data_IF_496585969676
#
_entry.id   IF_496585969676
#
_cell.length_a   1.000
_cell.length_b   1.000
_cell.length_c   1.000
_cell.angle_alpha   90.00
_cell.angle_beta   90.00
_cell.angle_gamma   90.00
#
_symmetry.space_group_name_H-M   'P 1'
#
loop_
_entity.id
_entity.type
_entity.pdbx_description
1 polymer ?
#
# COMPACT_ATOMS: atom_id res chain seq x y z
N UNK A 1 -35.32 0.11 -45.96
CA UNK A 1 -34.97 0.53 -44.45
C UNK A 1 -33.36 -0.25 -44.18
N UNK A 2 -32.43 0.08 -44.52
CA UNK A 2 -31.20 -0.52 -43.68
C UNK A 2 -30.08 0.76 -44.34
N UNK A 3 -29.62 1.84 -43.50
CA UNK A 3 -28.37 2.58 -43.25
C UNK A 3 -28.70 3.34 -42.42
N UNK A 4 -28.46 2.92 -41.16
CA UNK A 4 -28.46 3.92 -39.82
C UNK A 4 -27.69 3.27 -38.78
N UNK A 5 -26.55 3.55 -38.89
CA UNK A 5 -25.17 2.92 -37.61
C UNK A 5 -23.74 3.22 -38.07
N UNK A 6 -23.42 3.82 -38.94
CA UNK A 6 -21.38 4.24 -38.51
C UNK A 6 -21.93 5.31 -38.72
N UNK A 7 -21.91 6.38 -37.94
CA UNK A 7 -21.06 7.73 -37.84
C UNK A 7 -21.32 7.96 -36.24
N UNK A 8 -21.09 7.20 -35.39
CA UNK A 8 -20.67 7.37 -33.84
C UNK A 8 -19.23 7.88 -33.57
N UNK A 9 -18.07 7.09 -34.28
CA UNK A 9 -16.71 7.09 -33.63
C UNK A 9 -16.24 8.08 -35.04
N UNK A 10 -16.45 9.14 -35.63
CA UNK A 10 -15.65 10.13 -36.40
C UNK A 10 -15.45 11.17 -35.89
N UNK A 11 -14.08 11.53 -34.82
CA UNK A 11 -13.30 12.33 -34.93
C UNK A 11 -13.39 13.29 -33.71
N UNK A 12 -13.42 13.32 -32.71
CA UNK A 12 -12.14 14.56 -32.29
C UNK A 12 -10.82 13.94 -31.87
N UNK A 13 -10.82 12.79 -31.63
CA UNK A 13 -8.80 12.17 -31.42
C UNK A 13 -7.83 13.00 -32.09
N UNK A 14 -8.23 13.20 -33.52
CA UNK A 14 -7.17 13.21 -34.45
C UNK A 14 -6.29 14.68 -34.17
N UNK A 15 -7.03 16.10 -33.59
CA UNK A 15 -6.25 17.14 -33.47
C UNK A 15 -4.93 17.17 -32.54
N UNK A 16 -5.41 16.09 -31.57
CA UNK A 16 -4.45 16.79 -30.18
C UNK A 16 -3.33 15.93 -30.67
N UNK A 17 -3.09 14.49 -31.43
CA UNK A 17 -1.55 13.96 -31.83
C UNK A 17 -0.28 14.84 -32.46
N UNK A 18 -0.92 15.69 -33.41
CA UNK A 18 -0.45 16.48 -34.55
C UNK A 18 0.85 17.54 -33.76
N UNK A 19 0.73 17.74 -31.87
CA UNK A 19 1.43 18.67 -31.63
C UNK A 19 2.24 18.38 -30.78
N UNK A 20 2.34 17.20 -30.39
CA UNK A 20 3.19 16.52 -29.86
C UNK A 20 5.04 16.46 -30.27
N UNK A 21 4.95 16.78 -31.50
CA UNK A 21 5.98 16.18 -32.54
C UNK A 21 7.32 17.52 -32.44
N UNK A 22 6.98 18.84 -31.93
CA UNK A 22 7.51 19.91 -31.93
C UNK A 22 7.71 20.44 -30.81
N UNK A 23 9.16 21.05 -30.43
CA UNK A 23 9.75 21.17 -29.44
C UNK A 23 9.68 22.92 -29.52
N UNK A 24 8.04 23.60 -29.32
CA UNK A 24 8.01 24.91 -28.55
C UNK A 24 6.83 24.41 -28.34
N UNK A 25 6.17 24.76 -27.12
CA UNK A 25 4.92 25.28 -26.55
C UNK A 25 4.96 26.27 -25.79
N UNK A 26 4.91 27.37 -26.18
CA UNK A 26 5.13 28.59 -25.16
C UNK A 26 3.96 29.17 -24.36
N UNK A 27 2.70 28.19 -24.17
CA UNK A 27 1.51 28.78 -23.78
C UNK A 27 1.36 27.78 -22.69
N UNK A 28 1.57 27.38 -21.46
CA UNK A 28 1.03 26.62 -20.46
C UNK A 28 -0.76 26.03 -20.74
N UNK A 29 -1.13 27.53 -20.36
CA UNK A 29 -2.53 27.46 -20.60
C UNK A 29 -3.16 26.34 -21.12
N UNK A 30 -2.91 26.22 -22.65
CA UNK A 30 -3.62 25.26 -23.50
C UNK A 30 -2.85 23.75 -22.94
N UNK A 31 -2.22 23.44 -22.40
CA UNK A 31 -1.48 22.13 -21.51
C UNK A 31 -2.49 22.43 -20.80
N UNK A 32 -3.43 22.38 -19.55
CA UNK A 32 -3.86 22.36 -18.67
C UNK A 32 -5.49 21.93 -19.37
N UNK A 33 -5.72 22.61 -20.71
CA UNK A 33 -6.98 22.05 -21.29
C UNK A 33 -7.60 20.97 -21.87
N UNK A 34 -6.18 20.64 -22.36
CA UNK A 34 -5.89 18.98 -23.56
C UNK A 34 -5.83 18.02 -22.24
N UNK A 35 -5.17 18.19 -20.83
CA UNK A 35 -5.65 17.08 -19.92
C UNK A 35 -6.85 17.05 -18.93
N UNK A 36 -7.62 18.17 -19.29
CA UNK A 36 -8.92 18.05 -18.94
C UNK A 36 -10.05 17.52 -19.43
N UNK A 37 -9.70 17.57 -20.73
CA UNK A 37 -11.02 16.60 -21.71
C UNK A 37 -10.69 15.36 -21.82
N UNK A 38 -9.58 14.37 -21.81
CA UNK A 38 -8.83 13.79 -21.65
C UNK A 38 -9.12 12.67 -20.14
N UNK A 39 -9.38 13.78 -19.20
CA UNK A 39 -9.89 12.84 -17.72
C UNK A 39 -10.92 13.00 -17.67
N UNK A 40 -11.97 14.01 -18.63
CA UNK A 40 -13.55 13.49 -18.80
C UNK A 40 -14.01 12.61 -19.55
N UNK A 41 -12.94 12.35 -20.59
CA UNK A 41 -13.38 11.03 -21.14
C UNK A 41 -12.65 9.64 -20.47
N UNK A 42 -12.10 9.57 -19.68
CA UNK A 42 -12.20 8.61 -18.66
C UNK A 42 -12.86 8.37 -17.47
N UNK A 43 -13.60 9.26 -17.33
CA UNK A 43 -14.77 9.16 -16.47
C UNK A 43 -16.25 8.60 -16.83
N UNK A 44 -16.21 8.99 -17.95
CA UNK A 44 -17.82 8.07 -18.74
C UNK A 44 -17.67 6.67 -19.24
N UNK A 45 -16.34 6.68 -20.02
CA UNK A 45 -15.72 5.03 -19.67
C UNK A 45 -15.49 4.21 -18.59
N UNK A 46 -14.72 4.65 -17.59
CA UNK A 46 -15.47 3.92 -16.29
C UNK A 46 -17.29 3.72 -15.12
N UNK A 47 -17.90 4.80 -16.36
CA UNK A 47 -19.47 4.23 -15.82
C UNK A 47 -20.07 3.15 -16.16
N UNK A 48 -19.55 3.09 -17.48
CA UNK A 48 -19.67 2.06 -18.90
C UNK A 48 -19.57 0.56 -18.51
N UNK A 49 -17.75 0.74 -17.76
CA UNK A 49 -17.69 -0.78 -17.67
C UNK A 49 -18.39 -1.38 -16.14
N UNK A 50 -18.65 -0.22 -15.15
CA UNK A 50 -19.65 -0.71 -14.13
C UNK A 50 -20.71 -1.02 -13.92
N UNK A 51 -21.52 -0.51 -15.12
CA UNK A 51 -22.82 -0.64 -15.42
C UNK A 51 -22.96 -2.34 -16.01
N UNK A 52 -21.66 -2.72 -16.97
CA UNK A 52 -21.96 -4.02 -17.52
C UNK A 52 -21.50 -5.17 -16.42
N UNK A 53 -20.94 -5.17 -15.66
CA UNK A 53 -20.60 -6.28 -14.19
C UNK A 53 -21.97 -6.22 -13.56
N UNK A 54 -22.42 -5.18 -13.42
CA UNK A 54 -23.95 -5.42 -12.78
C UNK A 54 -24.89 -6.00 -12.98
N UNK A 55 -25.34 -5.78 -14.91
CA UNK A 55 -25.96 -6.56 -15.47
C UNK A 55 -25.04 -8.48 -15.30
N UNK A 56 -24.30 -8.72 -15.62
CA UNK A 56 -23.69 -10.02 -15.36
C UNK A 56 -23.84 -10.79 -13.86
N UNK A 57 -23.71 -9.98 -13.06
CA UNK A 57 -24.10 -10.50 -11.63
C UNK A 57 -25.35 -10.87 -11.45
N UNK A 58 -26.55 -10.12 -12.07
CA UNK A 58 -27.69 -10.50 -11.97
C UNK A 58 -27.93 -11.33 -12.65
N UNK A 59 -27.07 -12.36 -13.71
CA UNK A 59 -27.40 -13.19 -14.61
C UNK A 59 -27.11 -14.96 -13.76
N UNK A 60 -26.14 -14.30 -12.95
CA UNK A 60 -25.46 -15.60 -11.92
C UNK A 60 -25.97 -16.15 -11.03
N UNK A 61 -27.16 -15.11 -9.93
CA UNK A 61 -27.79 -15.47 -8.95
C UNK A 61 -28.91 -16.50 -8.80
N UNK A 62 -29.38 -17.28 -9.69
CA UNK A 62 -30.59 -17.85 -9.35
C UNK A 62 -30.54 -19.92 -9.70
N UNK A 63 -29.37 -20.30 -9.43
CA UNK A 63 -29.20 -21.76 -9.89
C UNK A 63 -28.96 -22.44 -9.49
N UNK A 64 -28.27 -22.40 -8.42
CA UNK A 64 -27.98 -23.39 -7.28
C UNK A 64 -28.18 -23.72 -5.78
N UNK A 65 -29.57 -23.91 -5.46
CA UNK A 65 -30.59 -24.45 -4.31
C UNK A 65 -31.66 -25.33 -4.72
N UNK A 66 -31.12 -26.52 -4.91
CA UNK A 66 -31.74 -27.78 -5.10
C UNK A 66 -31.34 -28.99 -5.75
N UNK A 67 -30.16 -29.35 -5.17
CA UNK A 67 -29.87 -30.70 -5.05
C UNK A 67 -28.14 -30.94 -4.15
N UNK A 68 -28.49 -31.98 -3.59
CA UNK A 68 -27.46 -32.55 -2.47
C UNK A 68 -27.67 -31.87 -1.25
N UNK A 69 -28.34 -32.82 -0.32
CA UNK A 69 -28.82 -34.53 -0.16
C UNK A 69 -27.92 -34.83 0.14
N UNK A 70 -28.02 -35.08 1.73
CA UNK A 70 -28.28 -36.44 2.77
C UNK A 70 -27.25 -36.93 2.14
N UNK A 71 -25.81 -37.46 2.67
CA UNK A 71 -25.01 -38.65 2.70
C UNK A 71 -23.93 -38.28 3.58
N UNK A 72 -24.58 -38.62 5.13
CA UNK A 72 -23.84 -38.70 6.30
C UNK A 72 -23.09 -40.31 5.90
N UNK A 73 -21.87 -40.60 6.23
CA UNK A 73 -21.44 -41.31 6.05
C UNK A 73 -19.77 -41.09 6.25
N UNK A 74 -19.53 -41.13 7.93
CA UNK A 74 -18.09 -41.91 8.65
C UNK A 74 -17.05 -41.97 7.47
N UNK A 75 -16.72 -41.13 7.10
CA UNK A 75 -14.68 -41.16 7.13
C UNK A 75 -14.39 -39.91 7.87
N UNK A 76 -14.07 -39.79 9.03
CA UNK A 76 -13.45 -39.49 10.06
C UNK A 76 -11.89 -39.42 9.58
N UNK A 77 -11.13 -38.51 8.60
CA UNK A 77 -10.17 -38.14 8.33
C UNK A 77 -9.79 -37.68 9.39
N UNK A 78 -8.78 -37.48 10.07
CA UNK A 78 -8.00 -37.25 10.74
C UNK A 78 -7.60 -36.24 10.12
N UNK A 79 -7.23 -34.99 9.14
CA UNK A 79 -6.90 -34.61 8.57
C UNK A 79 -5.48 -33.95 9.80
N UNK A 80 -4.46 -34.53 10.27
CA UNK A 80 -3.50 -34.00 11.09
C UNK A 80 -3.19 -32.53 10.55
N UNK A 81 -3.67 -31.65 10.46
CA UNK A 81 -2.78 -30.44 10.51
C UNK A 81 -2.06 -29.76 10.43
N UNK A 82 -0.77 -30.74 10.73
CA UNK A 82 0.63 -30.48 10.80
C UNK A 82 0.67 -29.07 9.76
N UNK A 83 0.26 -28.37 10.29
CA UNK A 83 0.73 -26.01 10.14
C UNK A 83 1.37 -26.60 9.77
N UNK A 84 2.68 -26.84 8.77
CA UNK A 84 4.14 -26.65 8.78
C UNK A 84 4.06 -25.26 8.96
N UNK A 85 4.21 -24.71 9.80
CA UNK A 85 4.85 -23.05 9.73
C UNK A 85 5.99 -22.94 9.09
N UNK A 86 5.75 -22.53 7.84
CA UNK A 86 6.23 -22.19 6.36
C UNK A 86 7.36 -21.12 7.40
N UNK A 87 8.44 -21.60 7.37
CA UNK A 87 9.56 -20.53 8.35
C UNK A 87 9.38 -19.15 7.25
N UNK A 88 8.77 -17.80 8.15
CA UNK A 88 8.72 -17.30 6.80
C UNK A 88 10.05 -16.54 6.67
N UNK A 89 10.49 -16.76 5.44
CA UNK A 89 11.82 -16.29 4.72
C UNK A 89 11.95 -14.45 4.52
N UNK A 90 13.05 -14.19 5.00
CA UNK A 90 13.57 -12.86 4.76
C UNK A 90 12.83 -12.45 3.32
N UNK A 91 13.16 -13.07 2.14
CA UNK A 91 12.80 -12.80 0.69
C UNK A 91 11.14 -12.23 0.85
N UNK A 92 10.18 -12.81 1.51
CA UNK A 92 8.87 -12.35 2.09
C UNK A 92 8.48 -11.17 1.89
N UNK A 93 9.34 -10.80 3.07
CA UNK A 93 9.36 -9.55 3.84
C UNK A 93 9.62 -8.53 2.70
N UNK A 94 11.06 -8.71 2.05
CA UNK A 94 11.50 -7.58 1.14
C UNK A 94 10.21 -7.62 0.08
N UNK A 95 9.68 -8.97 -0.39
CA UNK A 95 8.67 -8.49 -1.64
C UNK A 95 7.82 -7.65 -1.39
N UNK A 96 7.20 -7.21 0.02
CA UNK A 96 5.94 -6.83 0.35
C UNK A 96 6.79 -5.34 0.86
N UNK A 97 7.73 -4.94 0.89
CA UNK A 97 8.61 -3.65 1.04
C UNK A 97 9.01 -3.02 -0.58
N UNK A 98 8.92 -4.15 -1.30
CA UNK A 98 9.18 -3.58 -2.56
C UNK A 98 8.00 -3.22 -3.35
N UNK A 99 7.03 -4.23 -2.69
CA UNK A 99 5.20 -3.25 -3.37
C UNK A 99 4.72 -2.02 -3.00
N UNK A 100 5.00 -1.83 -1.60
CA UNK A 100 5.11 -0.49 -0.92
C UNK A 100 6.00 0.49 -1.39
N UNK A 101 7.14 0.07 -1.90
CA UNK A 101 7.85 1.19 -2.64
C UNK A 101 7.50 1.38 -3.75
N UNK A 102 7.09 1.12 -4.88
CA UNK A 102 6.22 0.99 -5.69
C UNK A 102 4.92 1.67 -5.90
N UNK A 103 3.95 1.19 -4.36
CA UNK A 103 3.13 2.29 -4.27
C UNK A 103 3.38 3.99 -3.70
N UNK A 104 4.57 3.33 -3.08
CA UNK A 104 4.88 5.06 -2.37
C UNK A 104 5.50 6.10 -3.65
N UNK A 105 5.85 5.44 -4.96
CA UNK A 105 6.30 6.08 -5.66
C UNK A 105 5.61 6.39 -6.67
N UNK A 106 4.35 5.92 -6.59
CA UNK A 106 3.27 6.28 -7.23
C UNK A 106 2.25 7.07 -6.32
N UNK A 107 2.41 7.48 -5.38
CA UNK A 107 1.67 8.73 -4.30
C UNK A 107 2.65 9.56 -4.91
N UNK A 108 4.22 9.83 -4.53
CA UNK A 108 5.06 10.80 -4.51
C UNK A 108 4.91 11.73 -6.07
N UNK A 109 4.88 10.38 -7.29
CA UNK A 109 4.34 11.19 -8.95
C UNK A 109 2.97 11.77 -8.86
N UNK A 110 1.62 11.37 -7.78
CA UNK A 110 0.36 12.20 -7.82
C UNK A 110 1.16 13.60 -7.27
N UNK A 111 1.91 13.55 -6.18
CA UNK A 111 2.37 14.94 -5.35
C UNK A 111 3.05 15.77 -6.40
N UNK A 112 2.96 15.33 -7.56
CA UNK A 112 4.29 15.98 -8.11
C UNK A 112 5.76 16.16 -8.02
N UNK A 113 5.97 15.14 -7.30
CA UNK A 113 7.84 14.91 -7.16
C UNK A 113 8.05 13.55 -7.45
N UNK A 114 8.85 14.43 -8.95
CA UNK A 114 9.26 12.98 -9.81
C UNK A 114 10.94 12.62 -9.24
N UNK A 115 10.97 10.93 -9.85
CA UNK A 115 12.03 10.37 -9.83
C UNK A 115 12.12 9.17 -8.40
N UNK A 116 13.09 8.51 -8.61
CA UNK A 116 13.28 7.27 -8.28
C UNK A 116 13.39 7.58 -5.97
N UNK A 117 12.88 6.52 -5.01
CA UNK A 117 13.10 6.84 -3.70
C UNK A 117 14.30 6.47 -3.40
N UNK A 118 14.82 7.67 -2.50
CA UNK A 118 16.15 7.69 -2.55
C UNK A 118 16.82 6.19 -1.63
N UNK A 119 17.66 5.71 -2.30
CA UNK A 119 18.57 4.83 -1.81
C UNK A 119 19.70 4.59 -0.47
N UNK A 120 19.29 3.55 0.26
CA UNK A 120 19.82 3.75 1.29
C UNK A 120 20.46 2.42 1.36
N UNK A 121 21.91 2.82 1.19
CA UNK A 121 22.81 1.10 1.15
C UNK A 121 22.47 0.42 2.39
N UNK A 122 22.17 -1.07 2.28
CA UNK A 122 21.94 -2.36 3.16
C UNK A 122 23.80 -2.07 3.63
N UNK A 123 23.53 -1.68 5.42
CA UNK A 123 24.62 -1.63 6.74
C UNK A 123 24.89 -2.95 6.74
N UNK A 124 25.66 -2.96 8.19
CA UNK A 124 26.09 -4.19 8.70
C UNK A 124 24.99 -4.54 8.95
N UNK A 125 25.53 -6.35 9.43
CA UNK A 125 24.05 -7.27 9.76
C UNK A 125 23.00 -7.24 10.77
N UNK A 126 21.99 -6.91 10.35
CA UNK A 126 20.84 -6.31 11.61
C UNK A 126 20.26 -7.55 11.75
N UNK A 127 19.35 -7.54 13.19
CA UNK A 127 19.00 -8.52 13.67
C UNK A 127 17.35 -8.13 13.50
N UNK A 128 16.65 -9.72 13.08
CA UNK A 128 14.94 -8.89 12.99
C UNK A 128 14.34 -8.15 13.95
N UNK A 129 14.83 -8.43 15.35
CA UNK A 129 14.02 -7.12 16.50
C UNK A 129 14.11 -5.85 15.43
N UNK A 130 15.41 -5.05 15.10
CA UNK A 130 15.54 -4.66 14.40
C UNK A 130 14.62 -3.60 13.40
N UNK A 131 14.65 -4.53 12.24
CA UNK A 131 13.56 -4.84 11.24
C UNK A 131 12.20 -4.19 11.88
N UNK A 132 11.71 -5.19 12.98
CA UNK A 132 10.38 -4.82 13.33
C UNK A 132 10.32 -3.38 13.61
N UNK A 133 11.68 -2.95 14.52
CA UNK A 133 11.31 -1.68 14.47
C UNK A 133 11.31 -0.51 13.69
N UNK A 134 11.85 -0.61 12.44
CA UNK A 134 11.69 -0.03 11.29
C UNK A 134 10.77 -0.17 10.54
N UNK A 135 9.99 -1.30 10.25
CA UNK A 135 8.70 -1.54 9.95
C UNK A 135 7.53 -1.13 11.01
N UNK A 136 7.61 -0.52 11.99
CA UNK A 136 6.52 0.14 13.03
C UNK A 136 6.93 1.52 12.77
N UNK A 137 8.15 2.01 12.59
CA UNK A 137 8.35 2.89 12.05
C UNK A 137 7.63 3.66 10.85
N UNK A 138 7.75 2.62 9.78
CA UNK A 138 7.29 2.98 8.80
C UNK A 138 6.05 3.17 8.91
N UNK A 139 5.10 1.86 9.76
CA UNK A 139 3.83 2.30 9.30
C UNK A 139 3.12 3.46 10.15
N UNK A 140 3.69 3.67 11.24
CA UNK A 140 3.81 5.27 12.12
C UNK A 140 3.54 6.24 10.82
N UNK A 141 4.52 6.46 10.48
CA UNK A 141 4.59 7.39 9.39
C UNK A 141 3.57 7.34 8.32
N UNK A 142 3.07 6.07 7.99
CA UNK A 142 1.95 5.89 7.02
C UNK A 142 0.81 6.26 7.68
N UNK A 143 0.60 5.65 8.75
CA UNK A 143 -0.46 6.32 9.98
C UNK A 143 -0.59 8.15 9.88
N UNK A 144 0.24 8.54 10.38
CA UNK A 144 0.58 10.01 9.86
C UNK A 144 0.14 10.62 8.98
N UNK A 145 0.53 9.78 7.78
CA UNK A 145 0.16 10.90 6.49
C UNK A 145 -1.90 10.36 6.02
N UNK A 146 -2.21 9.09 6.57
CA UNK A 146 -3.65 8.76 6.90
C UNK A 146 -4.24 10.14 7.42
N UNK A 147 -3.35 9.98 8.70
CA UNK A 147 -4.37 11.25 9.23
C UNK A 147 -4.06 12.58 8.41
N UNK A 148 -3.07 13.13 8.25
CA UNK A 148 -3.33 14.58 7.61
C UNK A 148 -4.31 14.41 6.39
N UNK A 149 -4.43 13.23 5.75
CA UNK A 149 -5.24 13.11 4.42
C UNK A 149 -6.60 12.95 5.05
N UNK A 150 -7.12 12.91 5.94
CA UNK A 150 -8.74 12.84 7.04
C UNK A 150 -8.84 11.69 6.92
N UNK A 151 -7.96 10.33 6.66
CA UNK A 151 -8.47 9.08 7.03
C UNK A 151 -8.05 8.66 8.32
N UNK A 152 -9.12 7.62 8.39
CA UNK A 152 -9.12 6.84 10.07
C UNK A 152 -7.76 5.84 9.84
N UNK A 153 -7.22 5.95 11.07
CA UNK A 153 -5.99 5.18 11.42
C UNK A 153 -6.14 4.19 12.50
N UNK A 154 -5.77 2.95 11.99
CA UNK A 154 -5.72 1.85 13.32
C UNK A 154 -4.52 1.76 13.71
N UNK A 155 -4.96 0.84 14.96
CA UNK A 155 -3.56 0.77 15.84
C UNK A 155 -2.82 -0.42 15.53
N UNK A 156 -1.39 -0.08 15.90
CA UNK A 156 -0.58 -1.11 15.24
C UNK A 156 -0.77 -2.53 16.32
N UNK A 157 -0.53 -3.97 15.52
CA UNK A 157 -0.31 -4.81 16.24
C UNK A 157 0.82 -4.92 17.51
N UNK A 158 0.55 -5.28 18.42
CA UNK A 158 1.61 -4.90 20.16
C UNK A 158 2.36 -5.91 19.93
N UNK A 159 4.19 -5.71 20.09
CA UNK A 159 4.83 -6.35 20.18
C UNK A 159 5.13 -7.77 21.12
N UNK A 160 5.32 -8.91 20.59
CA UNK A 160 5.23 -9.86 21.45
C UNK A 160 6.16 -9.83 22.53
N UNK A 161 5.93 -10.14 23.82
CA UNK A 161 7.11 -10.63 24.81
C UNK A 161 7.69 -11.43 24.72
N UNK A 162 8.55 -11.90 23.46
CA UNK A 162 9.29 -13.21 23.12
C UNK A 162 10.30 -12.64 22.04
N UNK A 163 11.36 -13.37 21.74
CA UNK A 163 12.01 -13.54 20.87
C UNK A 163 11.17 -13.47 19.32
N UNK A 164 11.85 -11.97 18.32
CA UNK A 164 11.16 -11.90 17.78
C UNK A 164 11.65 -12.60 15.99
N UNK A 165 10.66 -13.21 15.33
CA UNK A 165 10.75 -13.61 14.19
C UNK A 165 10.48 -12.85 13.53
N UNK A 166 10.70 -13.58 11.47
CA UNK A 166 10.47 -12.73 10.71
C UNK A 166 8.78 -12.72 10.64
N UNK A 167 7.91 -13.88 11.02
CA UNK A 167 6.90 -13.61 10.93
C UNK A 167 6.14 -12.68 11.28
N UNK A 168 7.05 -11.57 12.93
CA UNK A 168 6.10 -10.64 13.44
C UNK A 168 6.64 -9.64 12.74
N UNK A 169 7.65 -9.60 11.96
CA UNK A 169 7.72 -8.54 10.77
C UNK A 169 7.24 -8.47 9.63
N UNK A 170 6.81 -9.49 9.11
CA UNK A 170 5.73 -9.54 7.77
C UNK A 170 4.73 -9.21 8.69
N UNK A 171 3.98 -9.48 9.48
CA UNK A 171 2.95 -9.20 10.16
C UNK A 171 2.60 -7.81 10.09
N UNK A 172 3.45 -7.03 10.38
CA UNK A 172 3.58 -5.31 10.62
C UNK A 172 3.95 -4.79 8.99
N UNK A 173 4.43 -5.25 8.28
CA UNK A 173 4.59 -4.70 7.28
C UNK A 173 3.23 -5.21 6.24
N UNK A 174 2.58 -6.08 6.60
CA UNK A 174 1.18 -6.36 5.78
C UNK A 174 0.18 -5.30 6.14
N UNK A 175 0.35 -5.01 7.23
CA UNK A 175 -0.60 -4.16 7.74
C UNK A 175 0.11 -2.90 7.39
N UNK A 176 0.59 -2.16 7.35
CA UNK A 176 1.70 -1.02 6.51
C UNK A 176 1.17 -1.17 5.01
N UNK A 177 1.05 -1.99 4.46
CA UNK A 177 0.36 -1.94 2.82
C UNK A 177 -0.65 -1.46 2.71
N UNK A 178 -1.19 -2.41 3.51
CA UNK A 178 -3.06 -2.07 3.66
C UNK A 178 -3.21 -0.81 3.99
N UNK A 179 -2.63 -0.24 5.14
CA UNK A 179 -3.02 1.45 5.12
C UNK A 179 -2.33 2.14 4.38
N UNK A 180 -1.29 1.75 3.24
CA UNK A 180 -1.05 2.99 2.42
C UNK A 180 -1.82 2.40 1.06
N UNK A 181 -2.40 0.99 1.04
CA UNK A 181 -3.32 1.35 -0.23
C UNK A 181 -3.86 1.52 -0.05
N UNK A 182 -5.02 2.20 1.13
CA UNK A 182 -6.10 2.78 1.53
C UNK A 182 -5.73 4.55 1.15
N UNK A 183 -4.44 4.87 0.70
CA UNK A 183 -4.15 5.87 0.53
C UNK A 183 -3.95 6.42 -1.19
N UNK A 184 -4.27 5.21 -1.98
CA UNK A 184 -4.30 5.45 -3.28
C UNK A 184 -5.91 6.02 -4.10
N UNK A 185 -6.85 6.18 -3.76
CA UNK A 185 -8.08 6.75 -3.72
C UNK A 185 -7.75 8.28 -3.51
N UNK A 186 -7.37 8.54 -2.40
CA UNK A 186 -6.95 10.08 -2.00
C UNK A 186 -6.22 10.64 -3.02
N UNK A 187 -4.72 10.19 -3.02
CA UNK A 187 -4.29 10.45 -4.14
C UNK A 187 -4.64 10.10 -6.04
N UNK A 188 -5.84 9.64 -6.46
CA UNK A 188 -6.06 9.13 -7.40
C UNK A 188 -4.64 8.09 -8.13
N UNK A 189 -4.56 7.28 -7.26
CA UNK A 189 -3.93 6.92 -8.23
C UNK A 189 -4.27 5.12 -8.28
N UNK A 190 -3.52 4.13 -8.95
CA UNK A 190 -3.84 2.80 -8.41
C UNK A 190 -3.79 2.32 -7.59
N UNK A 191 -3.84 0.63 -7.10
CA UNK A 191 -3.34 0.30 -6.13
C UNK A 191 -2.33 -0.50 -6.52
N UNK A 192 -1.38 -0.53 -6.36
CA UNK A 192 -0.32 -1.94 -6.15
C UNK A 192 -0.51 -3.30 -6.11
N UNK A 193 -1.36 -4.16 -6.75
CA UNK A 193 -1.91 -5.34 -6.32
C UNK A 193 -0.89 -6.52 -6.22
N UNK A 194 -0.08 -6.29 -7.51
CA UNK A 194 0.51 -7.20 -7.24
C UNK A 194 2.26 -7.28 -7.11
N UNK A 195 2.79 -8.62 -6.81
CA UNK A 195 3.77 -8.55 -5.98
C UNK A 195 4.97 -8.90 -7.04
N UNK A 196 5.88 -7.57 -7.17
CA UNK A 196 6.67 -7.84 -7.47
C UNK A 196 7.63 -9.34 -7.99
N UNK A 197 8.86 -9.33 -8.98
CA UNK A 197 9.27 -10.61 -8.53
C UNK A 197 10.11 -11.06 -7.47
N UNK A 198 10.04 -12.59 -6.92
CA UNK A 198 10.74 -12.74 -5.75
C UNK A 198 12.32 -13.07 -5.98
N UNK A 199 13.18 -12.15 -5.23
CA UNK A 199 14.79 -11.90 -5.37
C UNK A 199 15.39 -13.33 -4.55
N UNK A 200 16.22 -14.10 -5.37
CA UNK A 200 16.52 -15.17 -4.61
C UNK A 200 17.78 -15.28 -3.50
N UNK A 201 17.51 -14.41 -2.93
CA UNK A 201 18.52 -14.07 -1.99
C UNK A 201 18.10 -12.64 -1.19
N UNK A 202 17.50 -12.43 0.15
CA UNK A 202 17.37 -11.68 0.80
C UNK A 202 17.92 -11.65 2.37
N UNK A 203 18.88 -10.91 2.43
CA UNK A 203 19.09 -10.74 3.74
C UNK A 203 18.47 -9.61 4.43
N UNK A 204 18.16 -9.81 6.21
CA UNK A 204 17.34 -8.97 7.07
C UNK A 204 18.36 -7.43 6.69
N UNK A 205 19.43 -7.07 6.68
CA UNK A 205 19.94 -5.95 5.89
C UNK A 205 19.52 -5.39 4.88
N UNK A 206 19.10 -6.26 3.94
CA UNK A 206 18.19 -5.33 2.49
C UNK A 206 17.33 -5.03 2.95
N UNK A 207 16.41 -6.03 3.67
CA UNK A 207 14.72 -5.62 3.89
C UNK A 207 14.52 -4.22 5.09
N UNK A 208 15.93 -3.86 5.55
CA UNK A 208 16.53 -2.96 6.38
C UNK A 208 16.33 -1.23 5.75
N UNK A 209 16.87 -2.01 4.78
CA UNK A 209 17.71 -0.63 3.85
C UNK A 209 16.61 -0.08 2.96
N UNK A 210 15.92 -0.85 2.51
CA UNK A 210 14.61 -0.66 2.04
C UNK A 210 13.61 -0.39 2.44
N UNK A 211 13.25 -0.47 4.04
CA UNK A 211 12.47 0.22 4.62
C UNK A 211 13.15 1.56 4.82
N UNK A 212 13.93 1.70 4.89
CA UNK A 212 14.50 3.17 5.48
C UNK A 212 14.18 4.26 4.12
N UNK A 213 14.69 3.40 2.97
CA UNK A 213 14.10 4.16 1.32
C UNK A 213 12.92 4.45 1.29
N UNK A 214 11.89 3.58 1.60
CA UNK A 214 10.71 4.32 2.25
C UNK A 214 10.10 5.27 2.88
N UNK A 215 10.43 4.99 4.31
CA UNK A 215 10.74 5.84 5.32
C UNK A 215 11.23 7.60 4.83
N UNK A 216 12.01 7.60 4.19
CA UNK A 216 12.59 8.93 3.48
C UNK A 216 11.57 9.45 2.37
N UNK A 217 10.78 8.54 1.13
CA UNK A 217 10.24 8.31 0.60
C UNK A 217 8.84 9.31 0.54
N UNK A 218 8.45 8.61 2.46
CA UNK A 218 7.54 8.82 3.36
C UNK A 218 7.22 10.36 3.96
N UNK A 219 8.89 10.72 3.88
CA UNK A 219 8.83 12.14 4.62
C UNK A 219 8.77 12.94 3.06
N UNK A 220 9.15 13.10 1.62
CA UNK A 220 9.18 13.65 1.09
C UNK A 220 7.06 13.96 0.75
N UNK A 221 6.58 13.38 0.99
CA UNK A 221 5.16 13.59 1.21
C UNK A 221 4.85 14.10 2.30
N UNK A 222 5.63 15.23 3.13
CA UNK A 222 5.20 16.14 4.05
C UNK A 222 5.01 15.51 5.59
N UNK A 223 5.42 14.15 5.50
CA UNK A 223 5.05 13.46 6.77
C UNK A 223 6.46 13.89 7.74
N UNK A 224 6.52 14.74 8.43
CA UNK A 224 7.24 15.04 9.78
C UNK A 224 7.92 14.28 10.46
N UNK A 225 9.35 14.01 10.23
CA UNK A 225 9.97 12.94 11.00
C UNK A 225 10.18 12.91 12.60
N UNK A 226 9.79 14.39 13.18
CA UNK A 226 9.56 14.30 14.62
C UNK A 226 8.66 15.84 15.14
N UNK A 227 7.34 15.17 15.67
CA UNK A 227 6.72 16.22 16.11
C UNK A 227 7.14 16.65 17.15
N UNK A 228 7.33 18.14 17.79
CA UNK A 228 6.97 17.85 19.13
C UNK A 228 6.78 17.43 20.38
N UNK A 229 5.07 17.36 19.68
CA UNK A 229 4.15 16.46 20.54
C UNK A 229 5.08 14.50 21.03
N UNK A 230 5.73 14.25 20.11
CA UNK A 230 6.40 12.59 20.51
C UNK A 230 7.00 12.88 21.65
N UNK A 231 7.69 13.91 21.37
CA UNK A 231 9.30 14.07 22.80
C UNK A 231 8.42 14.80 23.78
N UNK A 232 7.33 15.23 23.87
CA UNK A 232 6.68 15.27 25.19
C UNK A 232 5.75 14.18 25.42
N UNK A 233 5.57 13.17 24.41
CA UNK A 233 4.72 11.74 25.03
C UNK A 233 5.98 11.18 25.32
N UNK A 234 6.87 10.99 25.24
CA UNK A 234 8.38 10.34 25.45
C UNK A 234 8.33 10.83 26.71
N UNK A 235 8.77 12.14 27.06
CA UNK A 235 9.12 12.39 27.97
C UNK A 235 8.37 12.48 29.41
N UNK A 236 7.06 12.07 29.02
CA UNK A 236 5.99 12.04 29.57
C UNK A 236 5.55 10.49 30.37
N UNK A 237 5.96 9.60 29.37
CA UNK A 237 5.46 8.46 29.49
C UNK A 237 6.66 7.90 30.29
N UNK A 238 8.29 8.20 29.84
CA UNK A 238 9.76 8.31 31.14
C UNK A 238 9.26 9.01 32.33
N UNK A 239 8.67 9.78 32.43
CA UNK A 239 8.36 10.25 33.50
C UNK A 239 7.26 9.54 34.67
N UNK A 240 6.48 9.53 34.78
CA UNK A 240 5.52 8.17 34.50
C UNK A 240 5.97 6.87 35.39
N UNK A 241 7.22 6.31 34.16
CA UNK A 241 7.44 5.37 35.02
C UNK A 241 8.69 5.19 35.86
N UNK A 242 9.59 6.07 36.07
CA UNK A 242 10.53 6.93 36.79
C UNK A 242 9.52 7.19 38.14
N UNK A 243 8.50 7.25 38.46
CA UNK A 243 7.76 7.54 39.36
C UNK A 243 7.22 6.32 40.07
N UNK A 244 6.66 5.64 38.68
CA UNK A 244 6.45 4.22 38.99
C UNK A 244 7.50 3.16 40.48
N UNK A 245 8.85 3.77 39.69
CA UNK A 245 9.95 2.71 39.76
C UNK A 245 10.13 3.64 41.12
N UNK A 246 10.06 4.61 41.89
CA UNK A 246 10.09 5.31 43.09
C UNK A 246 9.56 4.93 43.83
N UNK A 247 8.37 4.73 43.88
CA UNK A 247 7.18 3.93 44.45
C UNK A 247 7.34 2.63 45.10
N UNK A 248 7.67 2.10 43.81
CA UNK A 248 7.84 0.79 44.00
C UNK A 248 9.56 0.40 44.87
N UNK A 249 10.24 1.49 45.16
CA UNK A 249 11.56 1.31 45.79
C UNK A 249 10.79 1.96 47.09
N UNK A 250 10.39 2.74 47.16
CA UNK A 250 9.52 3.38 48.49
C UNK A 250 10.30 4.83 49.06
N UNK A 251 10.51 5.63 47.29
CA UNK A 251 11.30 7.12 47.85
C UNK A 251 10.66 7.77 47.57
#
# INVERSE_FOLDING_TARGET
MQDAGRDLFSRPATRCAATIGGNRMENPARRYDCLRHLWRYGRTLCSAIRDRKRAVQKMFGRATLAALGLALGCAVWTVTWAAAWAQVEPVNVLQRVDAMGDQVALLRLADGLDGDLPRVAADHPRMPRHVLQQARNVYQRIAALRWLNGLETDDLVPVPPREIEPADVLAVVDQARAALSGLAPVYGVPVVGELPDRRTQAAPANVMAELRSLSAGLSDLGVPDIVPNDVYRIALALSRHAEGLALARGI
#
